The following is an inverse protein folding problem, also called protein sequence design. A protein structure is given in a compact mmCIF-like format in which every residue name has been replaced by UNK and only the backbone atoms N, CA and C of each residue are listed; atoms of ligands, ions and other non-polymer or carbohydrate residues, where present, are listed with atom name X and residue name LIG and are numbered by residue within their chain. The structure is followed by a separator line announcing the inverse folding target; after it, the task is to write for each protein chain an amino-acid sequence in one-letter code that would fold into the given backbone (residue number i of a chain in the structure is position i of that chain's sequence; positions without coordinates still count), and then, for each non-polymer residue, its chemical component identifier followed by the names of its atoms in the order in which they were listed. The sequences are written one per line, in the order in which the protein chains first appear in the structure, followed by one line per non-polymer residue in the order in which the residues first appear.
data_IF_248836141583
#
_entry.id   IF_248836141583
#
_cell.length_a   1.000
_cell.length_b   1.000
_cell.length_c   1.000
_cell.angle_alpha   90.00
_cell.angle_beta   90.00
_cell.angle_gamma   90.00
#
_symmetry.space_group_name_H-M   'P 1'
#
loop_
_entity.id
_entity.type
_entity.pdbx_description
1 polymer ?
#
# COMPACT_ATOMS: atom_id res chain seq x y z
N UNK A 1 -2.60 -6.75 73.64
CA UNK A 1 -2.93 -5.58 72.39
C UNK A 1 -2.40 -6.04 71.14
N UNK A 2 -2.74 -5.92 70.47
CA UNK A 2 -2.63 -6.02 68.71
C UNK A 2 -3.22 -5.27 68.02
N UNK A 3 -3.34 -4.33 67.72
CA UNK A 3 -3.54 -3.14 66.92
C UNK A 3 -3.78 -3.19 65.36
N UNK A 4 -4.85 -3.81 65.05
CA UNK A 4 -4.56 -3.87 63.57
C UNK A 4 -5.21 -2.89 62.49
N UNK A 5 -4.55 -2.33 61.78
CA UNK A 5 -4.78 -0.67 60.92
C UNK A 5 -4.95 -1.90 59.48
N UNK A 6 -6.63 -1.44 59.81
CA UNK A 6 -7.42 -1.29 58.06
C UNK A 6 -7.17 0.01 56.82
N UNK A 7 -6.01 -0.46 56.26
CA UNK A 7 -5.67 0.96 55.40
C UNK A 7 -7.40 0.86 54.12
N UNK A 8 -7.88 1.76 54.20
CA UNK A 8 -9.13 1.63 52.66
C UNK A 8 -8.38 2.57 51.93
N UNK A 9 -8.27 1.95 50.55
CA UNK A 9 -7.32 2.56 49.46
C UNK A 9 -8.97 3.39 49.05
N UNK A 10 -8.99 4.52 48.58
CA UNK A 10 -9.90 5.14 47.93
C UNK A 10 -9.50 4.97 46.54
N UNK A 11 -9.84 4.28 46.04
CA UNK A 11 -9.86 4.34 44.59
C UNK A 11 -10.41 5.50 43.26
N UNK A 12 -9.65 6.54 43.08
CA UNK A 12 -10.06 7.16 42.42
C UNK A 12 -10.10 6.84 40.81
N UNK A 13 -11.13 6.69 40.22
CA UNK A 13 -11.35 6.42 38.77
C UNK A 13 -11.41 7.52 38.00
N UNK A 14 -9.96 7.54 37.57
CA UNK A 14 -9.79 8.64 36.49
C UNK A 14 -10.21 8.89 34.84
N UNK A 15 -11.76 9.02 35.02
CA UNK A 15 -12.52 9.00 33.41
C UNK A 15 -11.29 9.76 32.19
N UNK A 16 -10.42 9.46 32.23
CA UNK A 16 -9.88 9.99 30.66
C UNK A 16 -10.62 10.00 29.88
N UNK A 17 -11.12 11.64 29.52
CA UNK A 17 -11.73 11.85 28.05
C UNK A 17 -11.24 11.73 26.86
N UNK A 18 -10.99 11.17 26.08
CA UNK A 18 -10.50 10.95 25.21
C UNK A 18 -10.86 12.22 24.29
N UNK A 19 -10.35 12.99 24.14
CA UNK A 19 -10.47 14.45 23.13
C UNK A 19 -10.34 14.21 21.76
N UNK A 20 -11.50 14.30 21.48
CA UNK A 20 -11.71 14.10 19.51
C UNK A 20 -10.85 15.48 19.37
N UNK A 21 -10.04 14.98 18.62
CA UNK A 21 -9.20 15.60 18.10
C UNK A 21 -10.40 16.63 16.96
N UNK A 22 -10.36 18.08 17.03
CA UNK A 22 -11.34 18.71 16.07
C UNK A 22 -10.02 19.55 15.01
N UNK A 23 -10.60 18.62 13.64
CA UNK A 23 -9.39 19.65 12.61
C UNK A 23 -9.81 20.70 12.41
N UNK A 24 -8.89 21.56 12.15
CA UNK A 24 -9.27 23.22 12.01
C UNK A 24 -10.04 22.81 10.55
N UNK A 25 -11.08 23.63 10.02
CA UNK A 25 -11.81 23.60 9.11
C UNK A 25 -10.56 23.94 7.56
N UNK A 26 -11.07 22.73 6.63
CA UNK A 26 -10.07 23.06 5.30
C UNK A 26 -10.57 24.76 4.80
N UNK A 27 -9.04 25.29 4.21
CA UNK A 27 -9.34 26.83 3.07
C UNK A 27 -10.40 26.58 2.38
N UNK A 28 -10.98 27.47 1.82
CA UNK A 28 -11.80 27.50 0.71
C UNK A 28 -11.37 27.11 -0.71
N UNK A 29 -12.41 26.33 -0.70
CA UNK A 29 -11.84 25.60 -2.30
C UNK A 29 -10.94 23.93 -1.80
N UNK A 30 -10.63 23.64 -0.98
CA UNK A 30 -9.83 22.55 -0.43
C UNK A 30 -10.98 21.70 -0.39
N UNK A 31 -10.56 20.44 -0.88
CA UNK A 31 -11.40 19.50 -0.19
C UNK A 31 -11.20 19.08 1.52
N UNK A 32 -12.77 18.85 1.69
CA UNK A 32 -12.66 18.27 3.27
C UNK A 32 -12.24 16.67 3.70
N UNK A 33 -11.55 16.69 4.68
CA UNK A 33 -11.02 15.78 5.07
C UNK A 33 -11.78 15.18 6.42
N UNK A 34 -12.34 13.59 6.45
CA UNK A 34 -12.90 13.39 7.40
C UNK A 34 -12.38 11.63 7.77
N UNK A 35 -12.21 11.29 9.10
CA UNK A 35 -11.90 9.80 8.84
C UNK A 35 -13.28 9.15 8.93
N UNK A 36 -12.52 8.05 8.06
CA UNK A 36 -13.97 6.73 7.37
C UNK A 36 -14.18 5.74 8.32
N UNK A 37 -12.67 5.01 9.03
CA UNK A 37 -11.81 3.93 9.19
C UNK A 37 -11.13 3.47 8.97
N UNK A 38 -10.83 1.91 9.85
CA UNK A 38 -9.96 1.50 8.94
C UNK A 38 -9.91 0.41 8.06
N UNK A 39 -9.18 0.23 6.44
CA UNK A 39 -9.36 -0.52 5.72
C UNK A 39 -9.08 -1.68 5.67
N UNK A 40 -8.12 -1.72 6.53
CA UNK A 40 -7.47 -3.52 6.91
C UNK A 40 -7.35 -4.19 8.57
N UNK A 41 -8.39 -4.83 8.63
CA UNK A 41 -8.38 -5.20 10.07
C UNK A 41 -6.92 -6.56 9.99
N UNK A 42 -5.56 -6.36 10.83
CA UNK A 42 -4.33 -7.32 10.19
C UNK A 42 -4.73 -8.49 11.02
N UNK A 43 -5.92 -8.31 12.25
CA UNK A 43 -6.43 -10.01 13.35
C UNK A 43 -7.08 -10.88 12.53
N UNK A 44 -7.67 -10.26 11.31
CA UNK A 44 -8.37 -11.14 10.87
C UNK A 44 -8.02 -11.33 9.25
N UNK A 45 -7.02 -11.12 8.66
CA UNK A 45 -6.48 -11.44 7.30
C UNK A 45 -5.72 -12.84 7.61
N UNK A 46 -5.61 -13.47 6.79
CA UNK A 46 -5.21 -15.14 6.63
C UNK A 46 -3.76 -14.86 6.89
N UNK A 47 -3.03 -13.81 5.67
CA UNK A 47 -1.78 -13.80 4.96
C UNK A 47 -1.03 -12.32 5.91
N UNK A 48 -0.61 -13.22 7.11
CA UNK A 48 -0.09 -12.18 7.81
C UNK A 48 1.29 -12.59 8.46
N UNK A 49 2.52 -12.65 7.68
CA UNK A 49 3.75 -13.48 8.23
C UNK A 49 4.53 -12.20 9.00
N UNK A 50 4.39 -11.08 8.98
CA UNK A 50 5.26 -10.09 9.14
C UNK A 50 4.54 -8.90 10.53
N UNK A 51 3.14 -9.22 10.68
CA UNK A 51 2.54 -8.24 11.47
C UNK A 51 2.76 -6.71 10.89
N UNK A 52 3.23 -6.42 9.97
CA UNK A 52 3.38 -4.80 9.30
C UNK A 52 3.33 -5.01 7.64
N UNK A 53 2.01 -3.98 7.96
CA UNK A 53 1.13 -3.99 6.52
C UNK A 53 1.16 -2.36 5.81
N UNK A 54 2.03 -2.27 4.88
CA UNK A 54 2.84 -0.91 4.39
C UNK A 54 2.10 -0.47 3.15
N UNK A 55 2.59 1.14 2.46
CA UNK A 55 1.97 1.27 1.36
C UNK A 55 1.52 0.94 0.40
N UNK A 56 0.00 1.11 0.60
CA UNK A 56 -1.44 0.68 0.36
C UNK A 56 -1.50 1.41 -1.34
N UNK A 57 -1.99 0.80 -2.57
CA UNK A 57 -1.83 1.21 -3.26
C UNK A 57 -3.72 1.02 -3.70
N UNK A 58 -4.32 2.00 -4.44
CA UNK A 58 -5.84 1.41 -4.25
C UNK A 58 -5.89 1.58 -6.21
N UNK A 59 -7.05 0.64 -6.97
CA UNK A 59 -6.91 0.34 -8.17
C UNK A 59 -8.76 0.05 -8.53
N UNK A 60 -8.92 1.12 -9.60
CA UNK A 60 -10.60 1.21 -9.68
C UNK A 60 -10.69 0.02 -10.35
N UNK A 61 -10.95 -1.23 -10.44
CA UNK A 61 -11.05 -2.45 -10.89
C UNK A 61 -12.25 -2.82 -11.97
N UNK A 62 -13.44 -2.36 -11.78
CA UNK A 62 -14.89 -1.77 -12.10
C UNK A 62 -14.59 -1.28 -13.68
N UNK A 63 -13.98 -0.25 -13.43
CA UNK A 63 -13.71 0.76 -14.65
C UNK A 63 -13.17 0.28 -15.40
N UNK A 64 -11.93 -0.62 -15.42
CA UNK A 64 -10.70 -1.23 -16.70
C UNK A 64 -10.74 -2.28 -16.33
N UNK A 65 -11.36 -3.74 -15.67
CA UNK A 65 -11.21 -4.95 -15.85
C UNK A 65 -12.13 -5.64 -16.27
N UNK A 66 -12.57 -6.16 -16.91
CA UNK A 66 -13.60 -7.38 -17.66
C UNK A 66 -14.31 -8.07 -16.91
N UNK A 67 -14.06 -8.64 -15.81
CA UNK A 67 -14.54 -9.60 -14.71
C UNK A 67 -13.26 -9.30 -13.23
N UNK A 68 -14.06 -7.97 -13.01
CA UNK A 68 -13.17 -7.92 -11.50
C UNK A 68 -13.36 -8.67 -10.26
N UNK A 69 -13.53 -9.22 -9.26
CA UNK A 69 -13.39 -9.61 -8.18
C UNK A 69 -14.00 -8.87 -7.66
N UNK A 70 -14.03 -7.30 -7.67
CA UNK A 70 -14.96 -6.09 -7.03
C UNK A 70 -14.61 -5.07 -7.70
N UNK A 71 -15.21 -3.87 -7.12
CA UNK A 71 -15.10 -2.63 -7.81
C UNK A 71 -13.99 -2.10 -7.27
N UNK A 72 -13.50 -2.14 -6.58
CA UNK A 72 -11.94 -1.64 -5.96
C UNK A 72 -10.86 -2.68 -5.38
N UNK A 73 -10.02 -2.86 -6.16
CA UNK A 73 -8.49 -3.20 -5.40
C UNK A 73 -7.61 -2.84 -4.91
N UNK A 74 -7.48 -3.09 -3.53
CA UNK A 74 -6.06 -2.36 -2.70
C UNK A 74 -4.97 -3.00 -2.66
N UNK A 75 -4.18 -2.77 -3.29
CA UNK A 75 -2.61 -3.65 -3.02
C UNK A 75 -1.66 -3.27 -1.51
N UNK A 76 -1.38 -4.00 -1.02
CA UNK A 76 -0.43 -3.35 0.01
C UNK A 76 0.65 -4.09 0.29
N UNK A 77 1.82 -4.23 1.41
CA UNK A 77 2.79 -5.14 1.44
C UNK A 77 2.44 -5.36 2.77
N UNK A 78 2.80 -6.78 3.36
CA UNK A 78 3.78 -7.51 4.34
C UNK A 78 4.88 -7.16 4.06
N UNK A 79 5.55 -6.23 5.20
CA UNK A 79 6.40 -6.09 4.85
C UNK A 79 7.82 -6.89 5.27
N UNK A 80 8.77 -7.09 4.74
CA UNK A 80 9.71 -8.22 4.95
C UNK A 80 9.66 -9.28 4.58
N UNK A 81 10.43 -10.44 4.26
CA UNK A 81 10.72 -11.79 4.19
C UNK A 81 9.47 -12.71 5.36
N UNK A 82 8.74 -13.33 4.72
CA UNK A 82 8.55 -13.60 3.40
C UNK A 82 7.14 -13.13 3.12
N UNK A 83 6.86 -12.50 3.07
CA UNK A 83 6.00 -11.22 3.23
C UNK A 83 5.81 -11.04 1.20
N UNK A 84 5.39 -9.71 0.56
CA UNK A 84 5.14 -9.39 -0.70
C UNK A 84 4.58 -8.27 -0.98
N UNK A 85 3.68 -8.50 -2.22
CA UNK A 85 1.93 -7.99 -2.45
C UNK A 85 0.91 -8.99 -2.40
N UNK A 86 0.32 -8.46 -1.85
CA UNK A 86 -0.94 -9.06 -1.14
C UNK A 86 -1.87 -7.74 -1.68
N UNK A 87 -3.48 -8.53 -2.00
CA UNK A 87 -4.24 -7.84 -2.72
C UNK A 87 -5.51 -8.22 -1.39
N UNK A 88 -6.30 -7.53 -1.39
CA UNK A 88 -7.73 -6.81 -0.72
C UNK A 88 -8.75 -6.22 -1.66
N UNK A 89 -9.93 -6.77 -1.78
CA UNK A 89 -10.80 -6.39 -3.07
C UNK A 89 -12.21 -5.91 -2.06
N UNK A 90 -12.94 -4.71 -2.71
CA UNK A 90 -14.04 -4.65 -2.31
C UNK A 90 -15.10 -3.71 -3.36
N UNK A 91 -16.52 -3.92 -3.15
CA UNK A 91 -17.22 -3.25 -4.09
C UNK A 91 -18.00 -1.77 -3.86
N UNK A 92 -17.22 -1.53 -2.62
CA UNK A 92 -17.00 -0.10 -2.09
C UNK A 92 -15.54 0.50 -1.76
N UNK A 93 -15.29 2.15 -1.31
CA UNK A 93 -14.00 2.38 -0.71
C UNK A 93 -14.09 2.17 0.61
N UNK A 94 -15.64 2.38 1.09
CA UNK A 94 -16.24 1.95 2.39
C UNK A 94 -15.76 0.42 2.82
N UNK A 95 -15.50 -0.51 2.30
CA UNK A 95 -15.72 -1.80 2.52
C UNK A 95 -16.90 -2.52 2.76
N UNK A 96 -17.31 -3.61 2.99
CA UNK A 96 -15.72 -4.52 3.56
C UNK A 96 -14.98 -4.99 2.85
N UNK A 97 -13.33 -5.18 3.00
CA UNK A 97 -12.76 -5.43 2.23
C UNK A 97 -12.42 -6.60 2.59
N UNK A 98 -12.49 -7.57 1.48
CA UNK A 98 -12.37 -9.63 1.50
C UNK A 98 -10.95 -9.72 0.95
N UNK A 99 -10.06 -10.09 1.72
CA UNK A 99 -8.61 -11.06 1.06
C UNK A 99 -8.88 -11.88 0.25
N UNK A 100 -7.23 -11.20 -1.06
CA UNK A 100 -7.62 -12.26 -2.22
C UNK A 100 -6.95 -13.98 -1.55
N UNK A 101 -7.72 -14.78 -1.72
CA UNK A 101 -7.57 -16.02 -1.14
C UNK A 101 -6.19 -16.87 -1.70
N UNK A 102 -5.58 -16.37 -2.44
CA UNK A 102 -4.47 -16.61 -2.97
C UNK A 102 -3.34 -15.64 -2.73
N UNK A 103 -3.32 -14.78 -2.04
CA UNK A 103 -1.95 -13.82 -1.29
C UNK A 103 -0.81 -14.65 -1.09
N UNK A 104 0.19 -14.27 -1.45
CA UNK A 104 0.52 -12.73 -2.45
C UNK A 104 0.20 -12.96 -4.03
N UNK A 105 -0.33 -11.73 -4.10
CA UNK A 105 0.54 -11.23 -5.36
C UNK A 105 1.54 -11.35 -6.42
N UNK A 106 2.66 -10.99 -5.95
CA UNK A 106 3.64 -10.63 -5.95
C UNK A 106 4.60 -11.44 -4.92
N UNK A 107 5.66 -11.75 -4.89
CA UNK A 107 6.17 -12.63 -4.23
C UNK A 107 7.71 -11.82 -4.15
N UNK A 108 8.67 -11.84 -3.06
CA UNK A 108 10.17 -11.33 -3.10
C UNK A 108 11.34 -12.40 -3.84
N UNK A 109 10.33 -13.55 -4.33
CA UNK A 109 11.29 -14.52 -5.58
C UNK A 109 10.60 -14.57 -6.41
N UNK A 110 10.81 -14.10 -7.78
CA UNK A 110 10.09 -14.27 -9.11
C UNK A 110 11.18 -15.42 -9.63
N UNK A 111 10.81 -16.35 -10.57
CA UNK A 111 11.90 -17.44 -11.06
C UNK A 111 12.25 -16.81 -12.40
N UNK A 112 13.48 -16.67 -12.40
CA UNK A 112 14.43 -16.16 -13.31
C UNK A 112 14.70 -14.28 -13.32
N UNK A 113 14.03 -13.49 -12.73
CA UNK A 113 13.99 -12.30 -12.60
C UNK A 113 14.51 -11.68 -11.52
N UNK A 114 14.21 -12.17 -10.61
CA UNK A 114 15.01 -11.78 -8.84
C UNK A 114 14.78 -12.51 -7.89
N UNK A 115 15.78 -12.22 -6.51
CA UNK A 115 15.36 -12.72 -5.80
C UNK A 115 16.20 -11.87 -4.58
N UNK A 116 15.03 -11.57 -3.84
CA UNK A 116 15.68 -10.00 -2.91
C UNK A 116 14.90 -10.28 -1.71
N UNK A 117 15.20 -9.59 -0.63
CA UNK A 117 14.41 -9.00 0.66
C UNK A 117 13.32 -9.25 1.02
N UNK A 118 12.63 -8.72 0.51
CA UNK A 118 11.61 -7.81 0.15
C UNK A 118 10.61 -7.32 -0.96
N UNK A 119 9.99 -7.30 -1.62
CA UNK A 119 8.80 -6.12 -2.36
C UNK A 119 7.76 -5.67 -1.33
N UNK A 120 7.87 -4.49 -1.91
CA UNK A 120 6.65 -3.64 -1.28
C UNK A 120 6.85 -2.15 -2.05
N UNK A 121 5.90 -1.02 -1.02
CA UNK A 121 5.51 0.03 -2.01
C UNK A 121 4.70 -0.63 -3.45
N UNK A 122 3.57 -1.54 -3.50
CA UNK A 122 2.89 -0.99 -5.17
C UNK A 122 2.28 0.22 -5.51
N UNK A 123 2.76 0.68 -6.18
CA UNK A 123 1.64 1.52 -7.68
C UNK A 123 0.83 0.91 -8.33
N UNK A 124 -0.52 0.71 -8.06
CA UNK A 124 -1.37 -0.27 -9.55
C UNK A 124 -1.84 1.59 -10.38
N UNK A 125 -1.70 1.01 -11.47
CA UNK A 125 -2.67 2.05 -12.58
C UNK A 125 -2.68 1.48 -13.85
N UNK A 126 -3.90 1.89 -14.31
CA UNK A 126 -4.10 1.82 -15.94
C UNK A 126 -3.23 2.42 -17.03
N UNK A 127 -3.11 1.48 -17.41
CA UNK A 127 -2.02 2.66 -19.20
C UNK A 127 -3.35 1.62 -20.23
N UNK A 128 -3.64 3.04 -20.82
CA UNK A 128 -4.61 3.32 -21.44
C UNK A 128 -3.77 2.87 -22.46
N UNK A 129 -2.52 3.37 -23.54
CA UNK A 129 -2.26 2.69 -25.00
C UNK A 129 -1.71 1.56 -24.47
N UNK A 130 -1.09 0.80 -23.33
CA UNK A 130 -1.16 -0.63 -23.42
C UNK A 130 -2.58 -1.32 -23.40
N UNK A 131 -3.58 -0.92 -22.78
CA UNK A 131 -4.60 -1.58 -22.47
C UNK A 131 -4.81 -2.51 -21.21
N UNK A 132 -4.01 -2.36 -20.40
CA UNK A 132 -3.81 -2.99 -19.22
C UNK A 132 -3.26 -2.40 -17.85
N UNK A 133 -3.02 -3.43 -16.47
CA UNK A 133 -3.10 -2.75 -15.41
C UNK A 133 -1.61 -3.06 -15.88
N UNK A 134 -0.79 -1.97 -15.07
CA UNK A 134 0.59 -2.19 -14.78
C UNK A 134 0.77 -1.84 -13.06
N UNK A 135 1.93 -2.46 -12.54
CA UNK A 135 1.54 -2.29 -10.93
C UNK A 135 3.59 -1.97 -10.53
N UNK A 136 3.42 -1.24 -10.05
CA UNK A 136 4.88 -0.86 -9.90
C UNK A 136 5.25 -1.27 -8.12
N UNK A 137 6.94 -1.56 -8.35
CA UNK A 137 7.29 -1.43 -6.62
C UNK A 137 8.53 -1.79 -6.59
N UNK A 138 9.34 -1.82 -5.53
CA UNK A 138 10.35 -1.93 -5.23
C UNK A 138 10.88 -3.45 -4.32
N UNK A 139 12.32 -3.53 -4.51
CA UNK A 139 12.89 -5.16 -3.73
C UNK A 139 14.03 -4.34 -3.16
N UNK A 140 15.54 -4.45 -3.20
CA UNK A 140 16.42 -3.90 -2.31
C UNK A 140 16.49 -2.65 -2.77
N UNK A 141 15.50 -1.60 -2.72
CA UNK A 141 15.85 -0.31 -2.55
C UNK A 141 16.48 0.33 -3.52
N UNK A 142 17.28 -0.74 -4.17
CA UNK A 142 17.84 0.49 -5.68
C UNK A 142 17.56 0.30 -6.77
N UNK A 143 16.36 -0.40 -6.67
CA UNK A 143 15.38 -0.60 -7.73
C UNK A 143 13.82 0.11 -7.90
N UNK A 144 13.48 0.25 -8.67
CA UNK A 144 11.62 0.30 -8.78
C UNK A 144 11.53 -0.74 -10.10
N UNK A 145 11.02 -2.00 -9.90
CA UNK A 145 10.14 -3.03 -10.71
C UNK A 145 8.81 -2.15 -11.18
N UNK A 146 8.27 -2.86 -12.54
CA UNK A 146 6.81 -3.08 -12.57
C UNK A 146 6.73 -4.47 -13.51
N UNK A 147 5.53 -4.95 -13.09
CA UNK A 147 4.68 -5.79 -13.84
C UNK A 147 3.52 -5.75 -14.08
N UNK A 148 2.82 -6.19 -15.52
CA UNK A 148 1.42 -5.52 -15.79
C UNK A 148 0.77 -7.36 -15.71
N UNK A 149 -0.18 -6.91 -15.99
CA UNK A 149 -2.02 -7.82 -15.73
C UNK A 149 -2.79 -7.38 -16.29
N UNK A 150 -3.97 -8.03 -16.85
CA UNK A 150 -5.13 -7.91 -17.57
C UNK A 150 -6.50 -8.63 -16.28
N UNK A 151 -5.72 -8.88 -15.48
CA UNK A 151 -7.09 -9.34 -14.37
C UNK A 151 -6.87 -8.60 -12.73
N UNK A 152 -5.86 -8.02 -12.95
CA UNK A 152 -5.27 -7.38 -11.30
C UNK A 152 -4.77 -8.54 -10.17
N UNK A 153 -4.59 -9.82 -10.45
CA UNK A 153 -4.29 -11.13 -9.63
C UNK A 153 -2.99 -11.63 -10.48
N UNK A 154 -2.92 -12.05 -12.26
CA UNK A 154 -2.28 -12.66 -12.33
C UNK A 154 -0.97 -11.81 -13.24
N UNK A 155 -0.09 -11.96 -12.43
CA UNK A 155 0.98 -10.70 -13.39
C UNK A 155 2.05 -11.41 -13.72
N UNK A 156 2.81 -10.54 -15.14
CA UNK A 156 4.00 -11.12 -16.01
C UNK A 156 4.87 -10.00 -15.43
N UNK A 157 5.79 -10.20 -15.37
CA UNK A 157 7.13 -9.30 -14.75
C UNK A 157 7.44 -8.54 -16.22
N UNK A 158 7.49 -7.21 -16.12
CA UNK A 158 7.97 -6.24 -16.81
C UNK A 158 9.33 -5.71 -17.15
N UNK A 159 9.82 -5.67 -16.41
CA UNK A 159 11.01 -5.38 -15.95
C UNK A 159 11.64 -4.11 -14.78
N UNK A 160 12.83 -3.76 -14.76
CA UNK A 160 13.33 -2.85 -14.36
C UNK A 160 12.92 -1.42 -14.91
N UNK A 161 12.14 -0.33 -14.14
CA UNK A 161 11.44 1.01 -15.03
C UNK A 161 12.73 1.87 -14.61
N UNK A 162 13.16 2.26 -13.12
CA UNK A 162 14.17 2.91 -13.28
C UNK A 162 14.97 2.30 -11.58
N UNK A 163 16.46 2.56 -11.75
CA UNK A 163 17.39 2.12 -11.04
C UNK A 163 17.85 3.47 -10.09
N UNK A 164 18.90 3.28 -9.29
CA UNK A 164 19.49 5.08 -8.31
C UNK A 164 20.46 5.55 -9.52
N UNK A 165 21.15 4.84 -10.54
CA UNK A 165 22.09 5.22 -11.26
C UNK A 165 21.71 6.23 -12.25
N UNK A 166 20.12 6.25 -12.48
CA UNK A 166 19.62 6.89 -13.12
C UNK A 166 19.55 8.17 -12.65
N UNK A 167 19.43 8.76 -11.19
CA UNK A 167 18.97 9.89 -10.74
C UNK A 167 20.38 10.82 -10.26
N UNK A 168 21.40 10.11 -10.28
CA UNK A 168 23.10 10.53 -10.25
C UNK A 168 23.29 10.02 -9.25
N UNK A 169 25.04 10.17 -9.51
CA UNK A 169 25.95 9.44 -8.46
C UNK A 169 25.76 9.53 -6.76
N UNK A 170 24.84 10.34 -6.48
CA UNK A 170 24.26 10.47 -4.90
C UNK A 170 22.80 9.91 -4.54
N UNK A 171 22.51 9.21 -4.82
CA UNK A 171 20.96 8.64 -5.42
C UNK A 171 21.26 6.84 -4.82
N UNK A 172 20.85 6.60 -3.42
CA UNK A 172 21.29 5.38 -3.13
C UNK A 172 20.01 4.44 -3.46
N UNK A 173 18.80 5.24 -3.81
CA UNK A 173 17.64 4.42 -3.37
C UNK A 173 16.44 5.12 -4.82
N UNK A 174 15.77 3.80 -5.15
CA UNK A 174 14.92 4.14 -6.15
C UNK A 174 13.50 3.17 -5.61
N UNK A 175 12.90 3.59 -4.10
CA UNK A 175 11.78 3.03 -4.20
C UNK A 175 10.95 4.02 -3.60
N UNK A 176 9.63 3.48 -3.43
CA UNK A 176 8.35 4.29 -3.20
C UNK A 176 8.29 5.05 -4.71
N UNK A 177 8.01 4.64 -5.52
CA UNK A 177 7.29 4.82 -6.59
C UNK A 177 6.08 5.62 -6.59
N UNK A 178 5.75 6.62 -7.05
CA UNK A 178 4.28 6.85 -7.55
C UNK A 178 4.27 7.66 -9.07
N UNK A 179 3.98 6.53 -9.49
CA UNK A 179 3.47 6.88 -11.09
C UNK A 179 2.41 7.39 -11.85
N UNK A 180 2.95 8.36 -12.16
CA UNK A 180 1.21 9.42 -13.19
C UNK A 180 1.59 9.49 -14.43
N UNK A 181 0.67 10.12 -15.21
CA UNK A 181 0.80 10.49 -16.59
C UNK A 181 1.09 11.63 -16.37
N UNK A 182 2.30 11.93 -17.43
CA UNK A 182 3.45 13.40 -17.58
C UNK A 182 2.22 14.85 -17.94
N UNK A 183 2.59 15.31 -16.70
CA UNK A 183 1.21 16.53 -16.91
C UNK A 183 1.34 16.98 -18.31
N UNK A 184 2.56 17.00 -19.64
CA UNK A 184 2.48 17.76 -20.95
C UNK A 184 2.04 16.10 -21.16
N UNK A 185 0.15 16.23 -22.07
CA UNK A 185 -0.44 15.49 -22.44
C UNK A 185 0.13 15.29 -23.81
N UNK A 186 1.31 15.90 -24.61
CA UNK A 186 2.18 15.72 -25.92
C UNK A 186 3.37 14.84 -25.88
N UNK A 187 3.45 14.01 -24.47
CA UNK A 187 4.48 13.15 -23.51
C UNK A 187 3.66 11.60 -23.65
N UNK A 188 4.22 10.90 -24.47
CA UNK A 188 3.76 9.99 -24.52
C UNK A 188 4.24 8.66 -23.34
N UNK A 189 5.02 9.51 -22.81
CA UNK A 189 5.93 9.08 -21.69
C UNK A 189 5.02 8.90 -19.99
N UNK A 190 5.36 8.01 -19.03
CA UNK A 190 5.20 8.42 -17.76
C UNK A 190 5.95 8.93 -16.51
N UNK A 191 5.53 9.96 -15.98
CA UNK A 191 6.39 10.54 -14.55
C UNK A 191 6.41 9.63 -13.71
N UNK A 192 7.41 9.75 -13.04
CA UNK A 192 7.94 8.99 -11.90
C UNK A 192 8.84 10.14 -10.97
N UNK A 193 7.85 9.78 -9.38
CA UNK A 193 8.10 10.26 -8.86
C UNK A 193 8.65 9.25 -7.41
N UNK A 194 9.97 9.04 -7.08
CA UNK A 194 10.45 8.54 -5.76
C UNK A 194 10.68 9.32 -4.59
N UNK A 195 10.74 8.54 -3.78
CA UNK A 195 11.09 9.10 -2.33
C UNK A 195 12.37 8.46 -1.90
N UNK A 196 13.13 9.21 -1.88
CA UNK A 196 14.80 8.45 -0.65
C UNK A 196 14.82 8.87 0.38
N UNK A 197 14.97 7.83 1.00
CA UNK A 197 15.48 8.13 2.49
C UNK A 197 16.79 8.34 2.67
N UNK A 198 17.24 9.39 3.48
CA UNK A 198 19.05 9.79 3.46
C UNK A 198 18.75 8.80 4.64
#
# INVERSE_FOLDING_TARGET
MRFTTTIRLLGFSLLASVASGQLAPAPDGWPNFWYKGHVTDKATFKYNPTNEFIFPSIFHAGEYLDDPLGEWYLYYAPHENPGGISLVYSDSLEGPWKEYENNTVIANKWDSYYSVPHVSSPDASWNSDAGRMFLYFHGDNTQTRWAESSNGVDFRYGGVAVNNQMSGSNTTESSYARVFAHPNSASKGLSFVYFQHH
#
